data_IF_550842709118
#
_entry.id   IF_550842709118
#
_cell.length_a   1.000
_cell.length_b   1.000
_cell.length_c   1.000
_cell.angle_alpha   90.00
_cell.angle_beta   90.00
_cell.angle_gamma   90.00
#
_symmetry.space_group_name_H-M   'P 1'
#
loop_
_entity.id
_entity.type
_entity.pdbx_description
1 polymer ?
#
# COMPACT_ATOMS: atom_id res chain seq x y z
N UNK A 1 3.32 8.42 15.38
CA UNK A 1 4.28 8.30 14.56
C UNK A 1 5.09 7.06 14.73
N UNK A 2 5.17 6.46 13.73
CA UNK A 2 6.08 5.12 13.38
C UNK A 2 7.36 5.47 13.19
N UNK A 3 8.17 6.85 13.42
CA UNK A 3 9.43 7.04 12.48
C UNK A 3 9.84 6.81 11.20
N UNK A 4 8.65 6.85 10.33
CA UNK A 4 8.62 6.99 8.68
C UNK A 4 8.66 7.52 7.78
N UNK A 5 9.72 8.13 7.40
CA UNK A 5 9.96 9.41 6.48
C UNK A 5 8.60 9.13 5.02
N UNK A 6 7.83 9.21 5.07
CA UNK A 6 7.06 9.50 3.81
C UNK A 6 6.93 9.81 2.80
N UNK A 7 7.81 11.18 2.71
CA UNK A 7 8.55 11.92 1.80
C UNK A 7 9.39 10.80 0.39
N UNK A 8 9.79 10.51 0.96
CA UNK A 8 10.86 9.40 0.13
C UNK A 8 9.95 8.91 -0.71
N UNK A 9 8.87 8.71 -0.73
CA UNK A 9 8.09 7.85 -1.69
C UNK A 9 7.21 9.09 -2.65
N UNK A 10 7.69 10.36 -2.76
CA UNK A 10 6.94 10.98 -4.04
C UNK A 10 8.39 11.07 -4.69
N UNK A 11 9.20 10.67 -4.28
CA UNK A 11 10.12 10.67 -5.14
C UNK A 11 10.09 9.96 -6.96
N UNK A 12 10.24 11.14 -7.88
CA UNK A 12 9.95 10.87 -9.33
C UNK A 12 10.22 9.15 -9.80
N UNK A 13 11.71 8.63 -9.13
CA UNK A 13 12.08 7.34 -9.17
C UNK A 13 10.63 6.23 -8.80
N UNK A 14 10.29 6.65 -7.54
CA UNK A 14 9.74 5.70 -7.06
C UNK A 14 8.01 5.84 -7.84
N UNK A 15 7.30 6.86 -8.28
CA UNK A 15 6.29 7.34 -8.96
C UNK A 15 6.50 6.58 -10.71
N UNK A 16 7.69 6.60 -11.09
CA UNK A 16 7.68 5.79 -12.40
C UNK A 16 7.67 4.56 -12.49
N UNK A 17 8.19 4.15 -11.25
CA UNK A 17 8.15 2.24 -11.00
C UNK A 17 6.83 1.75 -10.96
N UNK A 18 5.92 2.43 -10.22
CA UNK A 18 4.98 1.93 -9.73
C UNK A 18 3.57 2.70 -10.56
N UNK A 19 4.05 3.71 -10.87
CA UNK A 19 2.70 4.55 -11.55
C UNK A 19 1.81 3.74 -13.01
N UNK A 20 2.37 2.83 -14.06
CA UNK A 20 1.77 2.76 -15.12
C UNK A 20 1.28 1.34 -14.17
N UNK A 21 2.17 0.76 -13.20
CA UNK A 21 1.01 -0.60 -12.69
C UNK A 21 -0.21 -0.31 -12.09
N UNK A 22 -0.15 0.86 -11.62
CA UNK A 22 -1.77 1.40 -10.97
C UNK A 22 -2.85 1.78 -11.63
N UNK A 23 -2.65 2.00 -13.04
CA UNK A 23 -3.03 2.67 -13.91
C UNK A 23 -3.74 1.72 -14.65
N UNK A 24 -2.98 0.43 -14.74
CA UNK A 24 -3.20 -0.92 -15.19
C UNK A 24 -3.78 -1.67 -14.21
N UNK A 25 -3.79 -1.71 -13.14
CA UNK A 25 -4.81 -2.52 -11.97
C UNK A 25 -5.81 -1.34 -12.25
N UNK A 26 -6.04 -0.36 -12.19
CA UNK A 26 -7.31 0.63 -12.03
C UNK A 26 -8.15 0.45 -13.43
N UNK A 27 -7.57 0.24 -14.65
CA UNK A 27 -8.21 -0.11 -15.52
C UNK A 27 -8.88 -1.53 -15.52
N UNK A 28 -8.60 -2.07 -14.90
CA UNK A 28 -9.33 -3.51 -14.97
C UNK A 28 -10.21 -3.74 -13.51
N UNK A 29 -10.74 -2.32 -13.36
CA UNK A 29 -11.42 -2.70 -11.94
C UNK A 29 -12.94 -1.49 -12.72
N UNK A 30 -13.97 -1.53 -12.27
CA UNK A 30 -15.12 -0.39 -12.09
C UNK A 30 -15.11 0.17 -10.41
N UNK A 31 -14.84 1.56 -11.50
CA UNK A 31 -14.81 2.76 -10.20
C UNK A 31 -15.87 3.66 -10.44
N UNK A 32 -16.81 3.26 -9.59
CA UNK A 32 -18.05 4.01 -9.31
C UNK A 32 -18.42 4.66 -7.85
N UNK A 33 -19.14 5.33 -7.28
CA UNK A 33 -19.33 6.26 -6.57
C UNK A 33 -18.14 6.82 -5.92
N UNK A 34 -18.33 6.86 -4.45
CA UNK A 34 -17.26 7.62 -3.61
C UNK A 34 -16.20 6.64 -3.20
N UNK A 35 -15.09 6.98 -3.21
CA UNK A 35 -13.72 6.42 -3.42
C UNK A 35 -13.00 6.67 -1.78
N UNK A 36 -12.68 5.92 -1.29
CA UNK A 36 -11.98 6.16 0.00
C UNK A 36 -10.55 5.42 -0.41
N UNK A 37 -9.43 6.33 -0.35
CA UNK A 37 -8.11 5.93 -0.40
C UNK A 37 -7.29 6.16 0.86
N UNK A 38 -7.36 4.66 1.69
CA UNK A 38 -6.90 4.42 3.16
C UNK A 38 -4.95 4.53 3.35
N UNK A 39 -4.91 5.19 3.95
CA UNK A 39 -3.49 5.56 3.97
C UNK A 39 -2.76 6.57 2.52
N UNK A 40 -4.14 7.47 2.20
CA UNK A 40 -3.64 7.81 0.97
C UNK A 40 -1.94 8.92 0.95
N UNK A 41 -1.98 9.17 2.14
CA UNK A 41 -0.72 10.31 1.79
C UNK A 41 -1.07 11.78 1.49
N UNK A 42 -0.19 11.91 0.43
CA UNK A 42 -0.41 13.21 -0.39
C UNK A 42 -1.71 13.32 -1.33
N UNK A 43 -2.47 12.11 -1.25
CA UNK A 43 -3.27 11.73 -2.48
C UNK A 43 -2.96 11.66 -3.96
N UNK A 44 -1.95 11.04 -4.35
CA UNK A 44 -1.04 10.45 -5.67
C UNK A 44 -2.71 10.11 -7.07
N UNK A 45 -3.90 9.01 -5.92
CA UNK A 45 -4.62 8.80 -6.46
C UNK A 45 -5.69 9.97 -7.41
N UNK A 46 -5.79 11.02 -7.01
CA UNK A 46 -6.42 11.82 -7.48
C UNK A 46 -5.96 11.99 -8.85
N UNK A 47 -4.51 12.12 -9.54
CA UNK A 47 -4.44 11.74 -10.57
C UNK A 47 -5.61 11.06 -11.61
N UNK A 48 -6.09 9.97 -11.06
CA UNK A 48 -6.66 8.83 -11.46
C UNK A 48 -7.77 8.66 -11.39
N UNK A 49 -8.85 8.72 -10.12
CA UNK A 49 -9.93 8.76 -9.51
C UNK A 49 -10.20 10.19 -9.29
N UNK A 50 -11.62 10.89 -9.82
CA UNK A 50 -12.05 12.00 -9.38
C UNK A 50 -12.88 12.72 -8.54
N UNK A 51 -13.66 11.01 -8.17
CA UNK A 51 -14.50 11.17 -6.44
C UNK A 51 -13.53 10.44 -5.44
N UNK A 52 -12.35 10.91 -5.08
CA UNK A 52 -11.67 10.10 -4.01
C UNK A 52 -11.56 11.32 -2.78
N UNK A 53 -11.21 10.09 -1.55
CA UNK A 53 -11.14 11.00 -0.41
C UNK A 53 -10.26 10.14 0.32
N UNK A 54 -9.03 10.90 0.40
CA UNK A 54 -7.56 10.71 1.24
C UNK A 54 -8.02 10.69 2.41
N UNK A 55 -7.70 9.28 3.51
CA UNK A 55 -7.46 9.41 4.94
C UNK A 55 -6.19 8.96 5.36
N UNK A 56 -5.31 9.85 5.97
CA UNK A 56 -4.22 9.07 6.73
C UNK A 56 -3.91 9.70 8.01
N UNK A 57 -3.34 8.72 8.77
CA UNK A 57 -3.03 9.56 10.36
C UNK A 57 -1.99 10.83 10.14
N UNK A 58 -1.10 10.97 9.04
CA UNK A 58 0.06 11.94 8.95
C UNK A 58 -0.77 12.91 8.76
N UNK A 59 -0.88 14.30 9.35
CA UNK A 59 -1.80 15.44 8.69
C UNK A 59 -0.92 16.79 7.78
N UNK A 60 1.02 15.99 8.21
CA UNK A 60 1.51 16.86 7.07
C UNK A 60 1.28 17.07 5.87
N UNK A 61 0.90 15.49 5.55
CA UNK A 61 0.46 14.80 4.19
C UNK A 61 -0.53 15.76 3.23
N UNK A 62 -1.43 16.26 4.08
CA UNK A 62 -2.49 17.21 3.76
C UNK A 62 -4.27 16.30 3.31
N UNK A 63 -3.98 15.16 4.07
CA UNK A 63 -5.14 14.10 3.60
C UNK A 63 -6.79 14.91 3.65
N UNK A 64 -7.27 14.84 2.69
CA UNK A 64 -8.87 15.20 3.48
C UNK A 64 -9.22 14.64 4.59
N UNK A 65 -9.05 13.54 4.85
CA UNK A 65 -9.35 13.36 6.46
C UNK A 65 -8.44 12.82 7.23
N UNK A 66 -7.92 13.52 8.41
CA UNK A 66 -6.56 12.99 8.89
C UNK A 66 -7.61 12.46 10.25
N UNK A 67 -7.02 10.88 9.86
CA UNK A 67 -7.64 9.60 10.81
C UNK A 67 -6.78 8.54 10.80
N UNK A 68 -7.22 7.61 11.71
CA UNK A 68 -6.30 6.38 11.83
C UNK A 68 -7.38 5.22 10.93
N UNK A 69 -6.61 4.51 10.06
CA UNK A 69 -7.75 3.52 9.34
C UNK A 69 -7.93 2.20 10.17
N UNK A 70 -7.19 2.34 11.01
CA UNK A 70 -7.39 0.75 12.04
C UNK A 70 -9.02 1.34 13.25
N UNK A 71 -9.21 2.45 13.07
CA UNK A 71 -10.69 3.10 13.59
C UNK A 71 -11.87 4.00 13.07
N UNK A 72 -10.84 4.36 11.72
CA UNK A 72 -11.90 5.23 11.00
C UNK A 72 -13.28 4.38 10.22
N UNK A 73 -14.41 5.31 10.33
CA UNK A 73 -15.49 4.65 9.90
C UNK A 73 -15.91 5.71 8.28
N UNK A 74 -16.79 5.23 7.56
CA UNK A 74 -16.91 5.99 6.34
C UNK A 74 -18.28 5.23 5.43
N UNK A 75 -18.83 6.08 4.60
CA UNK A 75 -20.23 5.47 3.93
C UNK A 75 -19.24 5.33 2.33
N UNK A 76 -18.33 4.58 1.78
CA UNK A 76 -18.07 4.59 0.73
C UNK A 76 -18.16 3.57 -0.13
N UNK A 77 -18.42 3.34 -1.37
CA UNK A 77 -18.48 2.79 -2.28
C UNK A 77 -17.15 1.42 -2.78
N UNK A 78 -16.10 2.03 -2.36
CA UNK A 78 -14.76 1.42 -2.62
C UNK A 78 -13.71 1.76 -1.67
N UNK A 79 -13.18 1.35 -1.22
CA UNK A 79 -11.84 1.08 -0.08
C UNK A 79 -10.36 1.05 -1.02
N UNK A 80 -9.83 1.96 -1.19
CA UNK A 80 -8.38 1.24 -1.72
C UNK A 80 -7.36 1.37 -0.74
N UNK A 81 -6.55 0.16 -0.57
CA UNK A 81 -5.38 -0.06 0.43
C UNK A 81 -4.24 0.06 -0.95
N UNK A 82 -3.23 0.97 -0.79
CA UNK A 82 -2.43 1.21 -1.72
C UNK A 82 -1.27 0.97 -0.87
N UNK A 83 0.09 0.13 -1.09
CA UNK A 83 1.21 0.34 0.21
C UNK A 83 1.18 0.62 0.83
N UNK A 84 0.34 0.17 2.00
CA UNK A 84 -0.20 0.26 2.99
C UNK A 84 0.22 -0.56 4.54
N UNK A 85 0.53 -1.32 3.61
CA UNK A 85 -0.11 -3.06 4.47
C UNK A 85 1.44 -3.38 5.53
N UNK A 86 2.77 -3.27 4.67
CA UNK A 86 3.66 -3.17 5.84
C UNK A 86 4.40 -2.07 6.44
N UNK A 87 3.70 -1.68 6.72
CA UNK A 87 3.24 -0.63 7.96
C UNK A 87 3.17 -1.51 9.01
N UNK A 88 2.04 -2.00 8.75
CA UNK A 88 1.30 -2.71 10.06
C UNK A 88 1.70 -4.15 10.21
N UNK A 89 1.64 -4.50 11.18
CA UNK A 89 2.03 -5.68 12.19
C UNK A 89 1.19 -6.99 11.46
N UNK A 90 0.85 -7.84 11.84
CA UNK A 90 0.28 -9.36 11.24
C UNK A 90 -1.23 -8.93 11.97
N UNK A 91 -1.15 -8.38 13.62
CA UNK A 91 -2.14 -8.56 14.22
C UNK A 91 -2.61 -6.89 14.02
N UNK A 92 -2.31 -6.12 12.84
CA UNK A 92 -3.04 -4.87 13.14
C UNK A 92 -3.52 -4.95 11.30
N UNK A 93 -2.92 -5.84 10.88
CA UNK A 93 -3.98 -6.48 9.25
C UNK A 93 -5.05 -7.02 9.27
N UNK A 94 -4.67 -7.81 10.44
CA UNK A 94 -6.03 -8.45 10.84
C UNK A 94 -7.26 -7.60 11.55
N UNK A 95 -7.30 -6.91 12.36
CA UNK A 95 -7.75 -5.65 13.16
C UNK A 95 -7.78 -4.88 12.20
N UNK A 96 -7.45 -4.69 10.83
CA UNK A 96 -8.22 -3.21 9.74
C UNK A 96 -8.99 -3.99 8.82
N UNK A 97 -9.46 -5.35 8.90
CA UNK A 97 -10.02 -6.23 7.72
C UNK A 97 -11.40 -6.60 8.58
N UNK A 98 -10.89 -6.72 9.98
CA UNK A 98 -12.22 -7.09 11.20
C UNK A 98 -13.02 -5.61 10.77
N UNK A 99 -12.47 -4.41 11.03
CA UNK A 99 -12.70 -3.33 11.33
C UNK A 99 -13.64 -2.93 10.24
N UNK A 100 -12.62 -2.51 9.08
CA UNK A 100 -13.89 -2.35 7.62
C UNK A 100 -15.05 -3.34 7.53
N UNK A 101 -15.05 -4.53 7.78
CA UNK A 101 -16.10 -5.34 7.63
C UNK A 101 -17.09 -5.20 8.48
N UNK A 102 -16.98 -5.04 9.17
CA UNK A 102 -17.95 -4.05 10.83
C UNK A 102 -19.02 -2.81 9.83
N UNK A 103 -18.43 -2.39 8.91
CA UNK A 103 -19.40 -1.25 8.71
C UNK A 103 -19.13 -1.32 6.49
N UNK A 104 -18.36 -1.83 5.83
CA UNK A 104 -18.41 -1.04 4.76
C UNK A 104 -18.77 -2.31 4.07
N UNK A 105 -20.15 -2.14 3.28
CA UNK A 105 -20.46 -3.45 2.03
C UNK A 105 -20.27 -3.23 0.77
N UNK A 106 -19.74 -2.43 0.59
CA UNK A 106 -18.78 -2.26 -0.89
C UNK A 106 -17.92 -2.98 -1.06
N UNK A 107 -16.88 -2.07 -2.16
CA UNK A 107 -15.65 -3.29 -2.47
C UNK A 107 -14.35 -2.66 -1.98
N UNK A 108 -13.46 -3.19 -2.01
CA UNK A 108 -11.96 -3.17 -1.43
C UNK A 108 -11.13 -3.60 -2.65
N UNK A 109 -10.24 -2.76 -2.58
CA UNK A 109 -9.23 -2.97 -3.77
C UNK A 109 -7.78 -2.97 -2.79
N UNK A 110 -7.21 -4.20 -2.69
CA UNK A 110 -5.69 -4.22 -2.27
C UNK A 110 -4.45 -3.83 -2.93
N UNK A 111 -3.85 -3.15 -3.07
CA UNK A 111 -2.58 -3.29 -3.96
C UNK A 111 -1.05 -2.82 -3.17
N UNK A 112 -0.74 -4.05 -3.28
CA UNK A 112 0.86 -4.36 -2.45
C UNK A 112 1.47 -5.06 -2.86
N UNK A 113 3.28 -3.99 -2.58
CA UNK A 113 4.30 -4.97 -2.96
C UNK A 113 4.71 -5.90 -2.09
N UNK A 114 5.22 -7.31 -2.19
CA UNK A 114 5.78 -7.86 -1.89
C UNK A 114 6.96 -8.02 -2.19
N UNK A 115 7.96 -9.12 -1.26
CA UNK A 115 9.56 -9.34 -1.66
C UNK A 115 9.35 -11.19 -1.76
N UNK A 116 10.15 -11.69 -2.90
CA UNK A 116 10.57 -13.07 -2.94
C UNK A 116 11.49 -13.71 -2.43
N UNK A 117 12.38 -11.94 -2.39
CA UNK A 117 14.22 -12.93 -2.83
C UNK A 117 14.49 -11.97 -1.78
N UNK A 118 14.16 -11.17 -0.53
CA UNK A 118 14.65 -10.52 0.46
C UNK A 118 14.12 -11.52 1.78
N UNK A 119 14.96 -12.01 2.56
CA UNK A 119 14.60 -12.10 4.25
C UNK A 119 14.48 -10.82 5.08
N UNK A 120 13.05 -11.27 5.25
CA UNK A 120 12.55 -10.56 6.19
C UNK A 120 13.20 -9.98 7.36
N UNK A 121 14.24 -10.59 7.69
CA UNK A 121 15.26 -9.93 9.00
C UNK A 121 16.25 -7.87 8.26
N UNK A 122 15.96 -8.07 6.98
CA UNK A 122 16.51 -7.02 6.15
C UNK A 122 14.89 -5.29 6.30
N UNK A 123 13.70 -6.24 6.45
CA UNK A 123 12.87 -5.20 6.76
C UNK A 123 12.72 -4.80 8.03
N UNK A 124 12.86 -5.30 9.02
CA UNK A 124 12.92 -5.65 10.51
C UNK A 124 13.75 -4.58 11.17
N UNK A 125 14.44 -3.89 11.15
CA UNK A 125 15.70 -3.47 11.89
C UNK A 125 15.93 -2.11 11.87
N UNK A 126 14.93 -1.13 10.50
CA UNK A 126 16.06 0.15 10.26
C UNK A 126 14.32 1.17 9.33
N UNK A 127 13.69 0.78 9.17
CA UNK A 127 13.20 0.84 7.59
C UNK A 127 11.65 1.61 8.03
N UNK A 128 11.75 1.89 7.22
CA UNK A 128 10.00 2.47 6.79
C UNK A 128 9.21 1.72 6.52
N UNK A 129 9.39 0.12 5.70
CA UNK A 129 8.82 -1.02 5.72
C UNK A 129 9.16 -1.97 6.64
N UNK A 130 8.64 -1.90 7.92
CA UNK A 130 8.25 -2.78 9.11
C UNK A 130 8.28 -3.91 9.07
N UNK A 131 7.60 -4.57 7.85
CA UNK A 131 6.68 -5.79 7.83
C UNK A 131 6.44 -6.17 6.23
N UNK A 132 7.51 -6.36 5.99
CA UNK A 132 7.37 -6.70 4.16
C UNK A 132 7.18 -8.07 3.97
N UNK A 133 6.20 -8.52 3.41
CA UNK A 133 6.00 -9.89 3.07
C UNK A 133 6.13 -10.49 1.71
N UNK A 134 6.36 -11.83 2.00
CA UNK A 134 6.46 -12.75 0.70
C UNK A 134 4.27 -12.50 0.61
N UNK A 135 4.50 -12.57 -1.17
CA UNK A 135 3.01 -13.41 -1.56
C UNK A 135 2.28 -13.96 -0.68
N UNK A 136 2.96 -15.24 -0.08
CA UNK A 136 1.83 -16.28 0.37
C UNK A 136 2.10 -15.77 2.05
N UNK A 137 3.04 -14.69 2.20
CA UNK A 137 2.68 -14.09 4.05
C UNK A 137 1.44 -12.87 3.74
N UNK A 138 1.27 -12.53 2.98
CA UNK A 138 0.24 -11.40 2.67
C UNK A 138 -0.79 -12.13 2.58
N UNK A 139 -1.04 -13.26 1.54
CA UNK A 139 -2.52 -13.82 1.35
C UNK A 139 -3.09 -14.79 2.07
N UNK A 140 -2.20 -14.99 3.49
CA UNK A 140 -2.79 -15.90 4.64
C UNK A 140 -3.43 -14.42 5.58
N UNK A 141 -3.33 -13.67 5.85
CA UNK A 141 -3.50 -12.26 6.31
C UNK A 141 -4.54 -11.58 5.78
N UNK A 142 -4.64 -11.88 4.37
CA UNK A 142 -5.79 -11.52 3.65
C UNK A 142 -7.11 -11.93 3.92
N UNK A 143 -8.22 -11.55 4.00
CA UNK A 143 -9.74 -12.40 3.53
C UNK A 143 -9.70 -13.14 2.01
N UNK A 144 -10.79 -13.80 2.08
CA UNK A 144 -10.74 -14.43 0.61
C UNK A 144 -10.72 -13.11 -0.61
N UNK A 145 -9.98 -12.76 -1.34
CA UNK A 145 -9.96 -11.41 -2.26
C UNK A 145 -9.65 -12.01 -3.48
N UNK A 146 -9.83 -12.13 -4.30
CA UNK A 146 -9.23 -12.75 -5.83
C UNK A 146 -8.25 -11.91 -5.98
N UNK A 147 -6.89 -12.61 -6.19
CA UNK A 147 -5.81 -11.86 -6.83
C UNK A 147 -6.62 -11.36 -8.53
N UNK A 148 -6.10 -10.33 -8.85
CA UNK A 148 -6.79 -9.67 -10.32
C UNK A 148 -5.41 -9.40 -11.06
N UNK A 149 -4.10 -9.23 -10.53
CA UNK A 149 -3.24 -8.57 -11.05
C UNK A 149 -1.39 -9.08 -10.18
N UNK A 150 -0.39 -9.31 -11.17
CA UNK A 150 0.37 -9.51 -10.36
C UNK A 150 1.45 -9.20 -10.98
N UNK A 151 2.71 -8.64 -11.17
CA UNK A 151 3.86 -8.31 -11.55
C UNK A 151 5.23 -8.56 -11.10
N UNK A 152 6.13 -8.99 -10.92
CA UNK A 152 7.41 -8.70 -10.61
C UNK A 152 8.11 -7.70 -11.47
N UNK A 153 8.80 -6.92 -10.39
CA UNK A 153 9.42 -5.95 -10.71
C UNK A 153 10.96 -6.64 -10.56
N UNK A 154 12.20 -5.88 -11.53
CA UNK A 154 13.87 -6.02 -11.04
C UNK A 154 14.12 -4.93 -10.54
N UNK A 155 14.36 -4.27 -8.75
CA UNK A 155 14.46 -3.40 -8.21
C UNK A 155 16.52 -3.40 -8.15
N UNK A 156 16.82 -2.37 -8.89
CA UNK A 156 18.53 -2.37 -8.34
C UNK A 156 18.96 -1.90 -7.15
N UNK A 157 20.25 -2.33 -6.91
CA UNK A 157 20.83 -1.79 -5.66
C UNK A 157 20.70 -0.52 -4.99
N UNK A 158 20.50 0.26 -6.45
CA UNK A 158 20.53 1.28 -6.33
C UNK A 158 19.50 2.01 -5.70
N UNK A 159 18.24 1.67 -6.67
CA UNK A 159 16.76 1.90 -6.18
C UNK A 159 16.56 2.14 -4.51
N UNK A 160 17.10 0.26 -4.18
CA UNK A 160 17.09 -0.03 -2.67
C UNK A 160 17.57 0.71 -1.70
N UNK A 161 19.07 1.73 -1.79
CA UNK A 161 19.65 2.40 -1.75
C UNK A 161 19.17 3.43 -0.95
N UNK A 162 18.74 4.06 -2.31
CA UNK A 162 17.78 4.99 -2.27
C UNK A 162 16.05 5.06 -1.24
N UNK A 163 15.40 4.18 -1.58
CA UNK A 163 14.20 4.26 -0.80
C UNK A 163 14.32 3.31 0.49
N UNK A 164 15.29 2.27 0.46
CA UNK A 164 14.93 1.74 1.80
C UNK A 164 16.14 2.14 3.18
N UNK A 165 17.30 2.79 2.44
CA UNK A 165 18.44 3.03 2.95
C UNK A 165 19.06 1.91 3.17
N UNK A 166 19.01 0.72 2.18
CA UNK A 166 20.00 -0.18 2.43
C UNK A 166 21.08 -0.47 1.87
N UNK A 167 22.47 -0.30 2.18
CA UNK A 167 23.75 0.29 1.44
C UNK A 167 23.75 -1.10 0.66
N UNK A 168 24.11 -2.25 1.02
CA UNK A 168 24.22 -3.69 0.98
C UNK A 168 23.42 -4.40 0.20
N UNK A 169 22.47 -3.94 -0.25
CA UNK A 169 21.25 -4.59 -1.13
C UNK A 169 21.62 -5.21 -2.17
N UNK A 170 21.88 -6.41 -3.04
CA UNK A 170 21.82 -6.94 -4.18
C UNK A 170 20.70 -6.34 -5.11
N UNK A 171 21.01 -7.03 -6.23
CA UNK A 171 19.31 -6.79 -7.06
C UNK A 171 18.44 -8.08 -6.92
N UNK A 172 17.44 -7.20 -6.61
CA UNK A 172 16.37 -7.97 -5.86
C UNK A 172 15.01 -7.94 -7.30
N UNK A 173 13.89 -9.07 -7.04
CA UNK A 173 12.55 -9.22 -7.46
C UNK A 173 11.23 -8.11 -6.36
N UNK A 174 10.75 -7.05 -6.67
CA UNK A 174 9.69 -6.93 -5.84
C UNK A 174 8.54 -7.68 -7.30
N UNK A 175 7.17 -7.76 -5.99
CA UNK A 175 5.95 -8.23 -6.88
C UNK A 175 5.35 -7.24 -6.47
N UNK A 176 4.49 -6.23 -7.42
CA UNK A 176 3.50 -6.23 -7.16
C UNK A 176 1.97 -7.29 -7.50
N UNK A 177 1.21 -7.01 -5.95
CA UNK A 177 -0.03 -7.80 -6.33
C UNK A 177 -1.50 -6.61 -6.14
N UNK A 178 -2.77 -6.63 -6.58
CA UNK A 178 -3.87 -6.21 -6.84
C UNK A 178 -4.58 -7.61 -5.85
N UNK A 179 -5.95 -7.11 -5.26
CA UNK A 179 -6.68 -8.12 -4.72
C UNK A 179 -8.24 -7.63 -4.68
#
# INVERSE_FOLDING_TARGET
DRGMNFGKWSDNTSKLIYFDSVKDILSKIDITGIVADYGGANGILKEFISNIISIDIDASKKPDIVDNILTHKGNYDLIIIRFVLHYLNDYEVLKLFKHIKSYHKGKILIIQFTNEDLKSKYFNSKNEFKYFRTKNQLEKLLPKFKNIYSINYNCTKEFYKNRLNIENAKNHKEQINAY
#
